data_IF_514183723458
#
_entry.id   IF_514183723458
#
_cell.length_a   1.000
_cell.length_b   1.000
_cell.length_c   1.000
_cell.angle_alpha   90.00
_cell.angle_beta   90.00
_cell.angle_gamma   90.00
#
_symmetry.space_group_name_H-M   'P 1'
#
loop_
_entity.id
_entity.type
_entity.pdbx_description
1 polymer ?
#
# COMPACT_ATOMS: atom_id res chain seq x y z
N UNK A 1 -12.75 11.42 -15.63
CA UNK A 1 -11.29 11.56 -15.40
C UNK A 1 -10.84 12.58 -16.11
N UNK A 2 -10.21 13.83 -14.86
CA UNK A 2 -9.64 14.73 -15.98
C UNK A 2 -8.54 14.29 -16.23
N UNK A 3 -7.71 14.51 -17.34
CA UNK A 3 -6.31 14.11 -17.70
C UNK A 3 -5.41 15.21 -17.16
N UNK A 4 -6.05 15.98 -16.66
CA UNK A 4 -4.71 17.06 -15.98
C UNK A 4 -5.02 17.14 -13.92
N UNK A 5 -5.28 15.61 -13.98
CA UNK A 5 -5.55 15.80 -12.38
C UNK A 5 -4.06 15.34 -11.72
N UNK A 6 -3.93 15.76 -11.12
CA UNK A 6 -2.74 14.99 -10.35
C UNK A 6 -2.77 13.67 -10.22
N UNK A 7 -1.77 12.69 -10.06
CA UNK A 7 -1.75 11.60 -9.44
C UNK A 7 -1.14 11.58 -8.32
N UNK A 8 -1.47 10.67 -7.25
CA UNK A 8 -1.11 10.31 -5.95
C UNK A 8 -0.34 8.45 -6.11
N UNK A 9 0.68 8.56 -5.24
CA UNK A 9 1.53 7.38 -5.05
C UNK A 9 0.18 6.25 -4.42
N UNK A 10 -0.21 5.43 -5.19
CA UNK A 10 -1.27 4.33 -4.01
C UNK A 10 -0.58 2.56 -3.47
N UNK A 11 -0.82 2.28 -3.17
CA UNK A 11 0.04 1.07 -2.88
C UNK A 11 -1.28 0.18 -3.97
N UNK A 12 -0.62 -1.16 -4.34
CA UNK A 12 -1.39 -2.06 -4.71
C UNK A 12 -2.02 -3.23 -4.19
N UNK A 13 -3.21 -3.69 -4.66
CA UNK A 13 -4.14 -4.25 -3.20
C UNK A 13 -3.50 -5.51 -2.55
N UNK A 14 -3.78 -5.19 -0.95
CA UNK A 14 -2.71 -6.65 -0.78
C UNK A 14 -1.48 -5.91 -0.01
N UNK A 15 -1.04 -4.87 -0.41
CA UNK A 15 0.32 -3.97 0.19
C UNK A 15 0.07 -2.53 1.22
N UNK A 16 -1.26 -1.95 0.96
CA UNK A 16 -2.11 -1.41 2.03
C UNK A 16 -0.91 -1.70 3.49
N UNK A 17 -0.25 -0.01 3.93
CA UNK A 17 0.26 0.09 4.73
C UNK A 17 -0.52 -0.45 6.65
N UNK A 18 -1.80 -0.03 6.44
CA UNK A 18 -2.28 -0.81 7.73
C UNK A 18 -1.94 -2.35 7.97
N UNK A 19 -2.12 -3.04 7.03
CA UNK A 19 -1.94 -4.19 6.51
C UNK A 19 -0.21 -4.41 6.52
N UNK A 20 0.30 -4.07 6.54
CA UNK A 20 2.04 -4.29 6.54
C UNK A 20 2.32 -4.17 7.97
N UNK A 21 1.25 -3.14 8.53
CA UNK A 21 1.82 -2.82 9.94
C UNK A 21 1.18 -4.30 10.94
N UNK A 22 -0.05 -4.26 10.61
CA UNK A 22 -0.42 -5.55 11.23
C UNK A 22 0.63 -6.79 10.97
N UNK A 23 1.26 -7.25 9.85
CA UNK A 23 1.94 -7.97 9.25
C UNK A 23 3.67 -7.81 9.97
N UNK A 24 3.72 -6.68 10.04
CA UNK A 24 5.17 -6.42 11.20
C UNK A 24 5.10 -6.59 12.92
N UNK A 25 3.60 -6.81 13.10
CA UNK A 25 3.65 -6.87 14.77
C UNK A 25 3.44 -8.29 14.68
N UNK A 26 2.73 -8.76 13.92
CA UNK A 26 2.44 -9.65 14.07
C UNK A 26 4.21 -11.11 14.00
N UNK A 27 4.87 -10.76 13.04
CA UNK A 27 6.22 -11.54 12.80
C UNK A 27 7.30 -10.78 13.94
N UNK A 28 6.95 -9.81 14.55
CA UNK A 28 8.20 -8.92 15.27
C UNK A 28 9.26 -7.98 14.34
N UNK A 29 9.07 -7.51 13.49
CA UNK A 29 10.17 -7.92 12.55
C UNK A 29 10.91 -6.17 12.89
N UNK A 30 12.06 -5.83 12.57
CA UNK A 30 12.48 -4.50 12.68
C UNK A 30 12.34 -2.97 12.17
N UNK A 31 12.22 -2.00 12.73
CA UNK A 31 11.90 -0.86 11.34
C UNK A 31 12.63 -0.66 10.31
N UNK A 32 13.92 -1.40 9.94
CA UNK A 32 14.74 -1.30 9.24
C UNK A 32 14.18 -2.21 8.11
N UNK A 33 13.96 -3.72 8.55
CA UNK A 33 12.78 -4.78 7.62
C UNK A 33 11.73 -4.15 7.11
N UNK A 34 10.79 -3.52 7.96
CA UNK A 34 9.64 -2.89 7.75
C UNK A 34 9.85 -1.39 6.41
N UNK A 35 11.12 -1.05 6.70
CA UNK A 35 11.16 0.06 5.93
C UNK A 35 11.53 -0.33 4.18
N UNK A 36 13.06 -1.51 4.37
CA UNK A 36 13.35 -2.50 3.41
C UNK A 36 12.03 -2.80 2.84
N UNK A 37 11.09 -3.76 2.99
CA UNK A 37 9.95 -3.99 2.53
C UNK A 37 8.83 -3.08 2.42
N UNK A 38 8.24 -1.81 2.87
CA UNK A 38 7.54 -0.71 2.27
C UNK A 38 8.22 0.59 1.11
N UNK A 39 9.17 0.14 1.02
CA UNK A 39 9.81 0.93 0.09
C UNK A 39 10.29 0.77 -1.01
N UNK A 40 9.55 -0.98 -1.22
CA UNK A 40 9.43 -1.69 -2.39
C UNK A 40 8.80 -1.27 -3.58
N UNK A 41 9.46 -0.60 -4.70
CA UNK A 41 8.82 0.49 -5.76
C UNK A 41 7.47 -0.73 -6.58
N UNK A 42 7.91 -2.51 -6.64
CA UNK A 42 6.96 -3.00 -7.17
C UNK A 42 5.15 -2.57 -5.83
N UNK A 43 5.12 -2.52 -4.99
CA UNK A 43 4.19 -2.48 -4.00
C UNK A 43 3.50 -1.33 -4.44
N UNK A 44 3.76 -0.13 -5.46
CA UNK A 44 2.92 0.55 -5.33
C UNK A 44 2.13 0.97 -7.09
N UNK A 45 1.36 2.12 -7.28
CA UNK A 45 0.81 2.13 -8.48
C UNK A 45 0.33 3.14 -8.80
N UNK A 46 0.58 3.83 -9.64
CA UNK A 46 -0.02 5.65 -9.63
C UNK A 46 -1.86 5.58 -9.55
N UNK A 47 -2.33 6.06 -9.02
CA UNK A 47 -3.62 6.39 -8.73
C UNK A 47 -4.51 7.78 -9.02
N UNK A 48 -5.48 8.19 -9.44
CA UNK A 48 -5.81 9.70 -8.87
C UNK A 48 -6.50 9.56 -7.26
N UNK A 49 -6.35 10.67 -7.08
CA UNK A 49 -6.30 11.51 -5.56
C UNK A 49 -7.57 10.86 -5.16
N UNK A 50 -8.89 10.62 -5.81
CA UNK A 50 -9.89 10.34 -5.87
C UNK A 50 -10.08 8.93 -5.98
N UNK A 51 -9.61 8.49 -5.99
CA UNK A 51 -9.37 6.62 -6.22
C UNK A 51 -8.42 6.23 -4.65
N UNK A 52 -7.61 6.77 -4.49
CA UNK A 52 -6.52 6.34 -3.36
C UNK A 52 -7.31 6.69 -2.50
N UNK A 53 -7.95 7.91 -2.21
CA UNK A 53 -8.40 8.83 -0.42
C UNK A 53 -10.12 7.63 -0.53
N UNK A 54 -10.35 7.11 -1.78
CA UNK A 54 -11.84 6.33 -1.60
C UNK A 54 -12.08 4.81 -1.14
N UNK A 55 -9.95 4.44 -0.93
CA UNK A 55 -10.17 2.68 -0.68
C UNK A 55 -10.59 2.18 -1.78
N UNK A 56 -10.98 2.16 -2.88
CA UNK A 56 -11.96 1.65 -3.85
C UNK A 56 -11.16 0.31 -4.64
N UNK A 57 -9.77 0.50 -4.16
CA UNK A 57 -8.75 -0.01 -4.84
C UNK A 57 -7.62 -0.86 -3.98
N UNK A 58 -8.23 -0.86 -2.74
CA UNK A 58 -7.70 -1.92 -1.89
C UNK A 58 -8.45 -3.43 -1.44
N UNK A 59 -7.87 -4.24 -1.29
CA UNK A 59 -8.20 -5.48 -1.10
C UNK A 59 -9.17 -5.41 0.09
N UNK A 60 -10.09 -6.17 -0.56
CA UNK A 60 -11.76 -6.16 0.51
C UNK A 60 -11.13 -7.31 1.84
N UNK A 61 -10.47 -8.14 1.67
CA UNK A 61 -9.94 -9.22 2.95
C UNK A 61 -8.74 -8.41 4.00
N UNK A 62 -8.26 -9.02 4.76
CA UNK A 62 -6.97 -8.47 5.87
C UNK A 62 -5.60 -9.14 5.33
N UNK A 63 -6.07 -9.88 4.17
CA UNK A 63 -4.51 -10.47 3.48
C UNK A 63 -3.68 -9.65 3.07
N UNK A 64 -2.08 -9.84 3.49
CA UNK A 64 -1.27 -8.87 3.09
C UNK A 64 -0.33 -9.87 2.12
N UNK A 65 0.08 -9.05 1.27
CA UNK A 65 0.83 -10.44 0.11
C UNK A 65 2.35 -9.49 0.09
N UNK A 66 2.88 -8.60 0.92
CA UNK A 66 4.44 -8.27 0.76
C UNK A 66 5.28 -8.82 1.61
N UNK A 67 6.41 -9.11 0.85
CA UNK A 67 7.70 -9.68 1.91
C UNK A 67 8.05 -8.70 1.08
#
# INVERSE_FOLDING_TARGET
MKFDEPWDMGHKPGFEYWKHVRSAEARGISRKEFLDEYNKVEHYRPELPSSNRSHKGELETDDYYGY
#
